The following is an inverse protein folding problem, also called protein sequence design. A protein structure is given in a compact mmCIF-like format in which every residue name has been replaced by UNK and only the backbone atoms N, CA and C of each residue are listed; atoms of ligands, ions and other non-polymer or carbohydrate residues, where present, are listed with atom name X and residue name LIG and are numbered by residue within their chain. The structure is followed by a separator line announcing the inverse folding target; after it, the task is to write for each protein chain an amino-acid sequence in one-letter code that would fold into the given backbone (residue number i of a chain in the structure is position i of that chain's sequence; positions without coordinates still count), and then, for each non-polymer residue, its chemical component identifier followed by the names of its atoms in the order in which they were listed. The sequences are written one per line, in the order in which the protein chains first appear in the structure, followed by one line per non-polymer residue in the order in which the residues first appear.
data_IF_647800038821
#
_entry.id   IF_647800038821
#
_cell.length_a   1.000
_cell.length_b   1.000
_cell.length_c   1.000
_cell.angle_alpha   90.00
_cell.angle_beta   90.00
_cell.angle_gamma   90.00
#
_symmetry.space_group_name_H-M   'P 1'
#
loop_
_entity.id
_entity.type
_entity.pdbx_description
1 polymer ?
#
# COMPACT_ATOMS: atom_id res chain seq x y z
N UNK A 1 -18.29 -43.98 -36.10
CA UNK A 1 -16.96 -42.65 -36.83
C UNK A 1 -17.35 -41.17 -36.44
N UNK A 2 -18.56 -41.06 -36.61
CA UNK A 2 -19.16 -39.52 -36.47
C UNK A 2 -19.01 -39.24 -34.79
N UNK A 3 -19.59 -39.83 -33.65
CA UNK A 3 -19.22 -39.51 -32.26
C UNK A 3 -17.62 -39.82 -31.85
N UNK A 4 -16.76 -40.56 -32.47
CA UNK A 4 -15.40 -40.18 -32.38
C UNK A 4 -14.31 -38.99 -32.78
N UNK A 5 -14.97 -38.49 -34.02
CA UNK A 5 -14.64 -36.93 -34.39
C UNK A 5 -15.23 -35.74 -33.10
N UNK A 6 -16.60 -35.98 -32.79
CA UNK A 6 -17.34 -35.09 -31.92
C UNK A 6 -16.68 -35.05 -30.30
N UNK A 7 -16.11 -36.07 -29.92
CA UNK A 7 -15.00 -36.39 -29.02
C UNK A 7 -13.84 -35.74 -28.82
N UNK A 8 -13.00 -35.57 -29.81
CA UNK A 8 -11.84 -35.33 -30.58
C UNK A 8 -11.98 -33.48 -30.49
N UNK A 9 -13.30 -33.58 -31.00
CA UNK A 9 -13.22 -31.96 -31.00
C UNK A 9 -13.48 -31.45 -29.50
N UNK A 10 -14.70 -31.74 -28.65
CA UNK A 10 -14.17 -30.96 -27.76
C UNK A 10 -13.37 -31.47 -26.57
N UNK A 11 -12.27 -32.16 -26.77
CA UNK A 11 -11.02 -32.57 -26.11
C UNK A 11 -10.22 -31.30 -26.28
N UNK A 12 -10.08 -31.13 -27.58
CA UNK A 12 -9.63 -29.75 -28.58
C UNK A 12 -10.00 -28.98 -28.12
N UNK A 13 -11.19 -28.72 -27.73
CA UNK A 13 -11.75 -26.96 -27.33
C UNK A 13 -11.40 -26.24 -25.71
N UNK A 14 -10.68 -27.37 -25.15
CA UNK A 14 -10.54 -27.21 -23.62
C UNK A 14 -9.68 -25.83 -23.72
N UNK A 15 -8.71 -25.87 -24.12
CA UNK A 15 -7.72 -25.02 -23.42
C UNK A 15 -7.63 -23.83 -24.00
N UNK A 16 -8.56 -23.16 -24.69
CA UNK A 16 -8.89 -21.74 -24.96
C UNK A 16 -9.67 -21.30 -23.99
N UNK A 17 -10.76 -22.43 -23.40
CA UNK A 17 -11.23 -21.71 -21.84
C UNK A 17 -10.62 -21.79 -20.67
N UNK A 18 -9.71 -22.53 -20.47
CA UNK A 18 -8.67 -21.89 -19.29
C UNK A 18 -7.47 -21.47 -19.33
N UNK A 19 -7.06 -21.15 -20.45
CA UNK A 19 -5.92 -20.21 -20.45
C UNK A 19 -6.37 -18.64 -20.38
N UNK A 20 -7.67 -18.24 -20.75
CA UNK A 20 -8.61 -17.06 -20.14
C UNK A 20 -9.09 -17.08 -18.99
N UNK A 21 -8.31 -17.44 -17.43
CA UNK A 21 -8.34 -17.21 -16.60
C UNK A 21 -8.65 -15.58 -16.37
N UNK A 22 -10.45 -15.43 -16.28
CA UNK A 22 -11.12 -14.41 -15.93
C UNK A 22 -10.24 -14.26 -14.37
N UNK A 23 -9.84 -13.28 -14.06
CA UNK A 23 -9.51 -12.92 -12.61
C UNK A 23 -10.68 -11.91 -12.49
N UNK A 24 -11.23 -12.82 -12.16
CA UNK A 24 -12.52 -11.87 -11.93
C UNK A 24 -13.16 -10.63 -10.87
N UNK A 25 -12.30 -10.03 -10.40
CA UNK A 25 -11.68 -9.40 -8.81
C UNK A 25 -10.81 -9.03 -8.68
N UNK A 26 -9.75 -7.33 -9.40
CA UNK A 26 -9.15 -7.01 -8.89
C UNK A 26 -8.80 -6.97 -7.35
N UNK A 27 -8.11 -7.60 -7.00
CA UNK A 27 -7.76 -7.89 -5.36
C UNK A 27 -8.06 -6.37 -4.72
N UNK A 28 -9.00 -5.96 -4.11
CA UNK A 28 -8.92 -4.66 -3.42
C UNK A 28 -7.92 -4.09 -2.81
N UNK A 29 -7.45 -2.96 -2.99
CA UNK A 29 -6.28 -2.01 -2.60
C UNK A 29 -6.34 -2.64 -0.85
N UNK A 30 -5.39 -2.89 -0.20
CA UNK A 30 -5.17 -3.15 1.18
C UNK A 30 -4.98 -1.72 2.03
N UNK A 31 -5.54 -1.72 2.92
CA UNK A 31 -5.44 -1.19 4.01
C UNK A 31 -4.72 -0.94 4.96
N UNK A 32 -3.36 0.68 4.52
CA UNK A 32 -2.63 0.77 5.05
C UNK A 32 -2.38 0.55 6.76
N UNK A 33 -1.50 0.17 7.28
CA UNK A 33 -1.11 0.22 9.01
C UNK A 33 -1.90 1.54 9.37
N UNK A 34 -2.41 1.21 10.61
CA UNK A 34 -2.79 2.63 11.16
C UNK A 34 -1.69 3.61 11.67
N UNK A 35 -0.83 3.39 11.96
CA UNK A 35 0.87 3.72 12.45
C UNK A 35 0.77 5.13 11.14
N UNK A 36 1.12 4.21 10.30
CA UNK A 36 1.26 5.26 9.01
C UNK A 36 0.05 6.43 8.61
N UNK A 37 -1.29 5.67 8.90
CA UNK A 37 -2.19 6.98 8.59
C UNK A 37 -2.33 8.29 9.91
N UNK A 38 -1.77 7.96 10.73
CA UNK A 38 -1.57 9.20 11.94
C UNK A 38 -0.43 10.18 11.49
N UNK A 39 -1.66 11.39 11.48
CA UNK A 39 -0.83 12.63 11.65
C UNK A 39 0.05 12.98 12.30
N UNK A 40 0.98 13.68 12.10
CA UNK A 40 1.86 14.01 13.30
C UNK A 40 2.14 14.97 14.35
N UNK A 41 2.61 14.48 15.35
CA UNK A 41 2.16 15.44 16.57
C UNK A 41 2.35 16.77 16.56
N UNK A 42 1.20 17.21 16.75
CA UNK A 42 1.86 19.01 17.11
C UNK A 42 2.94 19.37 17.76
N UNK A 43 3.69 20.24 16.90
CA UNK A 43 4.66 20.82 18.06
C UNK A 43 4.57 21.36 19.15
N UNK A 44 5.32 20.90 20.19
CA UNK A 44 5.17 21.40 21.95
C UNK A 44 5.62 22.77 21.99
N UNK A 45 4.79 23.78 22.65
CA UNK A 45 4.58 25.01 22.49
C UNK A 45 5.70 25.52 24.36
N UNK A 46 6.25 26.44 24.30
CA UNK A 46 6.40 26.90 25.92
C UNK A 46 5.65 27.75 26.19
N UNK A 47 5.30 27.29 27.83
CA UNK A 47 3.89 28.18 27.97
C UNK A 47 4.39 28.85 29.61
N UNK A 48 4.24 30.37 29.60
CA UNK A 48 4.37 30.77 30.28
C UNK A 48 5.53 32.15 30.25
N UNK A 49 5.42 33.53 30.95
CA UNK A 49 6.07 34.57 30.61
C UNK A 49 7.44 34.43 30.98
N UNK A 50 8.12 33.57 31.61
CA UNK A 50 8.89 33.51 32.47
C UNK A 50 9.53 31.48 32.28
N UNK A 51 10.50 31.95 31.42
CA UNK A 51 10.80 30.57 31.28
C UNK A 51 12.33 30.21 30.96
N UNK A 52 13.05 29.17 32.22
CA UNK A 52 14.99 28.49 31.85
C UNK A 52 14.56 28.09 30.90
N UNK A 53 15.77 28.75 30.57
CA UNK A 53 16.59 27.78 29.17
C UNK A 53 16.57 26.46 29.17
N UNK A 54 16.51 25.78 30.47
CA UNK A 54 16.48 24.13 30.46
C UNK A 54 15.53 24.04 30.01
N UNK A 55 14.28 24.57 30.48
CA UNK A 55 13.03 24.26 29.99
C UNK A 55 12.58 24.33 28.78
N UNK A 56 13.22 25.62 27.90
CA UNK A 56 13.71 26.05 26.72
C UNK A 56 14.09 24.29 25.41
N UNK A 57 15.22 24.38 25.83
CA UNK A 57 16.03 22.98 25.97
C UNK A 57 15.32 22.13 25.74
N UNK A 58 14.54 21.29 26.75
CA UNK A 58 13.65 20.06 26.51
C UNK A 58 12.64 19.93 25.81
N UNK A 59 12.17 21.18 25.62
CA UNK A 59 10.76 21.48 24.73
C UNK A 59 11.52 21.12 23.26
N UNK A 60 12.79 21.75 23.05
CA UNK A 60 13.34 21.84 21.48
C UNK A 60 13.56 20.24 21.56
N UNK A 61 14.48 19.83 22.21
CA UNK A 61 14.90 18.19 22.24
C UNK A 61 13.68 17.23 22.36
N UNK A 62 12.84 17.31 22.85
CA UNK A 62 11.19 16.78 22.76
C UNK A 62 10.31 17.03 21.17
N UNK A 63 10.67 18.27 20.89
CA UNK A 63 10.45 18.51 18.77
C UNK A 63 10.95 17.56 18.23
N UNK A 64 12.08 17.91 18.12
CA UNK A 64 13.44 17.44 17.33
C UNK A 64 13.03 15.83 17.70
N UNK A 65 12.62 15.10 18.53
CA UNK A 65 12.40 13.27 18.47
C UNK A 65 11.15 13.41 17.71
N UNK A 66 9.87 14.21 18.16
CA UNK A 66 9.03 14.27 17.45
C UNK A 66 9.01 14.21 16.02
N UNK A 67 9.75 15.23 15.92
CA UNK A 67 10.34 15.20 14.10
C UNK A 67 10.82 13.86 13.50
N UNK A 68 11.92 13.32 13.89
CA UNK A 68 11.91 11.91 13.80
C UNK A 68 11.35 10.82 13.86
N UNK A 69 10.39 10.79 14.48
CA UNK A 69 9.04 9.90 14.56
C UNK A 69 8.19 9.95 13.50
N UNK A 70 8.30 11.50 13.32
CA UNK A 70 7.09 11.56 12.07
C UNK A 70 7.67 11.40 10.75
N UNK A 71 9.19 11.82 10.40
CA UNK A 71 9.85 11.45 9.79
C UNK A 71 9.92 10.01 9.25
N UNK A 72 9.90 9.07 9.95
CA UNK A 72 9.99 7.50 9.92
C UNK A 72 8.72 7.07 9.76
N UNK A 73 8.06 7.46 10.00
CA UNK A 73 6.49 7.31 9.26
C UNK A 73 6.09 7.69 8.20
N UNK A 74 6.14 9.18 7.62
CA UNK A 74 6.03 9.20 6.30
C UNK A 74 7.16 8.61 5.59
N UNK A 75 8.21 8.03 5.66
CA UNK A 75 9.19 6.67 4.73
C UNK A 75 8.28 5.40 5.21
N UNK A 76 7.90 4.86 6.32
CA UNK A 76 7.33 4.23 6.17
C UNK A 76 5.77 3.86 5.12
N UNK A 77 5.04 5.37 5.39
CA UNK A 77 4.13 5.03 4.02
C UNK A 77 4.29 5.16 2.69
N UNK A 78 5.82 5.81 2.78
CA UNK A 78 6.00 5.86 1.19
C UNK A 78 6.32 4.22 0.44
N UNK A 79 7.68 3.65 1.36
CA UNK A 79 7.75 2.25 1.43
C UNK A 79 6.41 1.48 1.26
N UNK A 80 5.75 1.36 1.92
CA UNK A 80 4.19 1.07 1.89
C UNK A 80 3.71 1.10 0.71
N UNK A 81 3.24 2.41 0.42
CA UNK A 81 2.82 2.30 -0.62
C UNK A 81 2.74 1.66 -1.76
N UNK A 82 4.12 2.03 -2.13
CA UNK A 82 5.17 1.53 -3.41
C UNK A 82 5.16 -0.19 -3.53
N UNK A 83 5.78 -0.53 -2.40
CA UNK A 83 5.65 -2.31 -2.37
C UNK A 83 4.03 -2.74 -2.70
N UNK A 84 2.99 -1.96 -2.08
CA UNK A 84 1.66 -2.58 -2.87
C UNK A 84 1.16 -2.17 -3.97
N UNK A 85 2.00 -1.19 -4.75
CA UNK A 85 1.78 -0.69 -5.71
C UNK A 85 2.00 -2.14 -7.30
N UNK A 86 3.13 -1.91 -6.29
CA UNK A 86 4.25 -3.06 -7.07
C UNK A 86 3.22 -4.60 -7.16
N UNK A 87 3.00 -4.75 -6.06
CA UNK A 87 2.01 -6.28 -5.82
C UNK A 87 0.92 -5.92 -6.84
N UNK A 88 0.58 -4.98 -6.36
CA UNK A 88 -0.98 -4.62 -7.33
C UNK A 88 -1.05 -4.35 -8.80
N UNK A 89 -0.35 -4.04 -9.68
CA UNK A 89 0.38 -3.84 -10.77
C UNK A 89 0.86 -5.17 -11.26
N UNK A 90 1.39 -6.34 -10.82
CA UNK A 90 1.63 -7.30 -11.09
C UNK A 90 0.43 -8.56 -10.93
N UNK A 91 -0.30 -8.05 -10.28
CA UNK A 91 -1.49 -9.14 -10.37
C UNK A 91 -2.74 -8.69 -11.16
N UNK A 92 -2.63 -7.23 -11.52
CA UNK A 92 -3.65 -6.92 -12.27
C UNK A 92 -3.05 -6.51 -13.71
N UNK A 93 -3.36 -7.77 -14.52
CA UNK A 93 -3.26 -7.28 -15.85
C UNK A 93 -3.67 -5.54 -16.25
N UNK A 94 -3.18 -5.17 -17.28
CA UNK A 94 -3.24 -3.88 -17.75
C UNK A 94 -4.38 -3.61 -18.36
N UNK A 95 -5.27 -2.13 -17.40
CA UNK A 95 -6.83 -2.27 -18.46
C UNK A 95 -6.03 -1.42 -19.75
N UNK A 96 -5.01 -1.06 -19.63
CA UNK A 96 -4.83 -0.08 -21.12
C UNK A 96 -4.28 -1.59 -22.26
N UNK A 97 -5.22 -2.19 -22.93
CA UNK A 97 -5.55 -2.40 -23.95
C UNK A 97 -6.72 -2.45 -24.55
N UNK A 98 -7.81 -1.00 -25.02
CA UNK A 98 -8.56 -0.92 -25.84
C UNK A 98 -7.46 -1.16 -27.14
#
# INVERSE_FOLDING_TARGET
MKFIIFSFIVMLSGCSMFNKQPVPIAPKWPDAPAELRKKCETLKTIVGDKVTITDMMKVIVENYTLHYECSTKVDGWNEWYDSQKKVYETIIPDKKTK
#
